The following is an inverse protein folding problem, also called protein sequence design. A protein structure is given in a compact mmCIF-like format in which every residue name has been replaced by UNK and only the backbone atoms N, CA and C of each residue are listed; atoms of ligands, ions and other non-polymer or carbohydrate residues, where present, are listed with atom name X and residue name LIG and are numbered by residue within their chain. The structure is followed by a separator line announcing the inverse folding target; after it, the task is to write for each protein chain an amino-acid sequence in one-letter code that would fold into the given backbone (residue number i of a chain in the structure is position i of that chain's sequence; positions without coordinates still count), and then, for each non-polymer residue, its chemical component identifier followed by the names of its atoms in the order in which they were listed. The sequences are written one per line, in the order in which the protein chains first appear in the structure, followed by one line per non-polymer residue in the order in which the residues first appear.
data_IF_283078736339
#
_entry.id   IF_283078736339
#
_cell.length_a   1.000
_cell.length_b   1.000
_cell.length_c   1.000
_cell.angle_alpha   90.00
_cell.angle_beta   90.00
_cell.angle_gamma   90.00
#
_symmetry.space_group_name_H-M   'P 1'
#
loop_
_entity.id
_entity.type
_entity.pdbx_description
1 polymer ?
#
# COMPACT_ATOMS: atom_id res chain seq x y z
N UNK A 1 -17.13 15.02 -5.10
CA UNK A 1 -16.92 13.50 -5.88
C UNK A 1 -16.88 12.36 -4.86
N UNK A 2 -17.98 10.98 -5.12
CA UNK A 2 -17.81 10.30 -4.31
C UNK A 2 -17.26 9.23 -4.47
N UNK A 3 -15.79 9.27 -3.69
CA UNK A 3 -15.22 7.92 -3.68
C UNK A 3 -15.60 7.13 -3.08
N UNK A 4 -15.83 6.21 -4.21
CA UNK A 4 -16.26 4.37 -3.48
C UNK A 4 -15.27 3.90 -3.01
N UNK A 5 -14.87 3.14 -1.57
CA UNK A 5 -14.24 2.62 -1.36
C UNK A 5 -14.73 1.32 -0.82
N UNK A 6 -14.99 -0.02 -1.66
CA UNK A 6 -15.60 -0.67 -1.03
C UNK A 6 -14.95 -1.50 0.20
N UNK A 7 -15.96 -1.71 1.43
CA UNK A 7 -15.79 -1.77 3.20
C UNK A 7 -14.53 -2.66 3.07
N UNK A 8 -14.25 -3.94 1.98
CA UNK A 8 -13.41 -4.94 1.93
C UNK A 8 -11.88 -4.21 2.15
N UNK A 9 -11.80 -3.39 1.42
CA UNK A 9 -10.77 -2.34 1.20
C UNK A 9 -10.54 -1.73 2.21
N UNK A 10 -11.45 -1.03 2.83
CA UNK A 10 -10.92 -0.37 3.93
C UNK A 10 -11.05 -1.19 5.13
N UNK A 11 -10.95 -2.55 5.47
CA UNK A 11 -10.46 -3.96 6.39
C UNK A 11 -8.96 -3.61 6.00
N UNK A 12 -8.14 -3.73 4.72
CA UNK A 12 -7.39 -4.08 4.54
C UNK A 12 -6.27 -3.16 5.40
N UNK A 13 -5.94 -2.23 5.77
CA UNK A 13 -5.16 -0.76 6.55
C UNK A 13 -5.54 -1.48 8.16
N UNK A 14 -6.17 -2.22 8.35
CA UNK A 14 -6.35 -2.86 9.81
C UNK A 14 -5.62 -3.78 10.36
N UNK A 15 -4.88 -4.82 9.21
CA UNK A 15 -4.26 -6.09 8.96
C UNK A 15 -2.60 -6.17 9.55
N UNK A 16 -2.26 -4.85 9.06
CA UNK A 16 -0.55 -5.01 8.74
C UNK A 16 0.04 -4.63 10.36
N UNK A 17 -0.37 -5.09 11.53
CA UNK A 17 -0.03 -4.67 12.77
C UNK A 17 0.96 -5.63 13.47
N UNK A 18 0.42 -7.10 12.41
CA UNK A 18 1.26 -8.12 13.30
C UNK A 18 2.67 -8.18 12.25
N UNK A 19 2.63 -7.49 11.12
CA UNK A 19 3.87 -7.50 10.17
C UNK A 19 4.75 -6.05 10.32
N UNK A 20 4.31 -5.28 10.89
CA UNK A 20 4.87 -3.98 10.74
C UNK A 20 5.06 -3.38 12.33
N UNK A 21 6.55 -3.71 12.74
CA UNK A 21 6.67 -2.45 13.83
C UNK A 21 5.54 -0.85 14.20
N UNK A 22 5.60 -1.00 15.58
CA UNK A 22 4.08 -0.68 16.01
C UNK A 22 4.53 0.64 15.38
N UNK A 23 5.51 1.68 15.20
CA UNK A 23 5.90 3.33 14.40
C UNK A 23 5.23 3.11 13.15
N UNK A 24 6.62 2.13 12.38
CA UNK A 24 5.82 1.71 11.03
C UNK A 24 4.29 1.62 10.47
N UNK A 25 3.97 0.57 11.09
CA UNK A 25 2.41 0.27 11.15
C UNK A 25 1.53 1.66 11.31
N UNK A 26 1.65 2.76 11.84
CA UNK A 26 0.81 4.14 11.84
C UNK A 26 1.17 4.74 10.50
N UNK A 27 2.19 4.62 9.96
CA UNK A 27 2.57 5.41 9.03
C UNK A 27 2.29 4.61 7.55
N UNK A 28 1.93 3.61 8.16
CA UNK A 28 1.89 2.39 6.64
C UNK A 28 0.34 2.76 6.18
N UNK A 29 -0.38 2.52 7.15
CA UNK A 29 -1.93 2.84 7.17
C UNK A 29 -2.21 4.24 7.13
N UNK A 30 -1.43 5.11 7.26
CA UNK A 30 -1.82 6.63 7.36
C UNK A 30 -1.59 6.90 5.23
N UNK A 31 -0.02 6.00 4.67
CA UNK A 31 -0.12 5.91 3.99
C UNK A 31 -0.96 5.58 2.99
N UNK A 32 -1.66 4.39 2.98
CA UNK A 32 -2.75 3.59 2.21
C UNK A 32 -3.99 4.48 2.55
N UNK A 33 -4.17 5.17 3.42
CA UNK A 33 -5.33 6.34 3.53
C UNK A 33 -5.31 7.00 2.50
N UNK A 34 -4.33 7.87 2.23
CA UNK A 34 -4.09 8.79 1.84
C UNK A 34 -3.33 8.05 0.24
N UNK A 35 -2.85 7.24 -0.05
CA UNK A 35 -3.45 6.76 -2.13
C UNK A 35 -4.19 6.79 -2.15
N UNK A 36 -5.82 5.84 -1.37
CA UNK A 36 -6.98 5.68 -1.45
C UNK A 36 -8.15 7.44 -1.95
N UNK A 37 -7.51 8.32 -1.16
CA UNK A 37 -8.06 9.57 -0.90
C UNK A 37 -7.29 10.53 -1.97
N UNK A 38 -6.35 10.18 -2.46
CA UNK A 38 -5.75 12.03 -2.94
C UNK A 38 -6.08 11.73 -4.48
N UNK A 39 -6.51 12.34 -4.62
CA UNK A 39 -6.77 13.03 -6.59
C UNK A 39 -5.61 13.57 -7.42
N UNK A 40 -6.00 12.93 -8.37
CA UNK A 40 -5.20 12.51 -9.78
C UNK A 40 -3.79 12.00 -9.24
N UNK A 41 -2.42 12.59 -9.63
CA UNK A 41 -1.07 11.71 -9.79
C UNK A 41 -0.77 11.57 -8.19
N UNK A 42 -0.30 10.38 -7.87
CA UNK A 42 -0.09 9.90 -6.67
C UNK A 42 1.31 10.55 -6.43
N UNK A 43 1.52 11.99 -6.43
CA UNK A 43 2.99 12.22 -6.04
C UNK A 43 2.85 12.62 -4.82
N UNK A 44 4.24 12.26 -3.98
CA UNK A 44 4.86 12.15 -2.23
C UNK A 44 3.94 13.91 -2.09
N UNK A 45 4.32 14.63 -2.95
CA UNK A 45 4.34 16.29 -2.57
C UNK A 45 2.10 16.08 -2.76
N UNK A 46 1.74 15.67 -3.30
CA UNK A 46 -0.01 15.78 -3.56
C UNK A 46 -0.20 14.91 -2.19
N UNK A 47 0.09 13.58 -1.73
CA UNK A 47 -0.10 12.72 -0.64
C UNK A 47 0.00 13.13 0.42
N UNK A 48 0.92 14.19 0.52
CA UNK A 48 1.22 15.10 2.11
C UNK A 48 -0.29 15.66 2.00
N UNK A 49 -0.73 16.38 1.06
CA UNK A 49 -1.47 17.21 1.37
C UNK A 49 -3.11 16.38 1.97
N UNK A 50 -3.06 15.07 1.71
CA UNK A 50 -4.19 13.92 2.03
C UNK A 50 -3.49 13.29 3.32
N UNK A 51 -2.75 13.91 4.09
CA UNK A 51 -2.32 13.27 5.23
C UNK A 51 -3.18 13.73 6.25
N UNK A 52 -4.55 13.47 6.31
CA UNK A 52 -5.57 13.62 7.39
C UNK A 52 -4.90 13.23 8.57
N UNK A 53 -4.85 11.75 9.00
CA UNK A 53 -4.28 11.14 10.37
C UNK A 53 -3.22 11.50 10.95
N UNK A 54 -2.12 12.00 10.42
CA UNK A 54 -0.27 12.03 10.63
C UNK A 54 0.06 12.78 9.82
N UNK A 55 0.19 14.13 10.31
CA UNK A 55 0.65 15.24 10.16
C UNK A 55 2.43 15.03 10.30
N UNK A 56 3.19 14.91 8.85
CA UNK A 56 4.44 15.18 9.06
C UNK A 56 4.91 15.70 8.46
N UNK A 57 6.22 16.27 7.60
CA UNK A 57 6.90 17.07 7.13
C UNK A 57 7.54 16.07 5.82
N UNK A 58 6.92 16.67 4.56
CA UNK A 58 7.37 15.35 3.31
C UNK A 58 8.63 14.80 3.81
N UNK A 59 9.83 15.37 4.33
CA UNK A 59 10.68 14.80 4.39
C UNK A 59 10.84 13.17 5.10
N UNK A 60 10.07 13.44 5.73
CA UNK A 60 9.21 12.61 6.77
C UNK A 60 9.17 11.42 6.45
N UNK A 61 7.73 11.43 5.28
CA UNK A 61 7.48 10.58 4.15
C UNK A 61 8.10 9.92 3.19
N UNK A 62 9.13 10.74 2.93
CA UNK A 62 10.43 10.47 1.96
C UNK A 62 11.14 9.13 2.55
N UNK A 63 11.91 9.92 3.57
CA UNK A 63 12.77 8.78 4.48
C UNK A 63 11.98 7.77 4.75
N UNK A 64 10.46 7.85 5.36
CA UNK A 64 9.86 6.61 5.78
C UNK A 64 10.06 5.31 4.60
N UNK A 65 9.38 5.97 2.98
CA UNK A 65 9.42 4.86 1.80
C UNK A 65 10.84 4.72 1.30
N UNK A 66 11.75 5.26 2.09
CA UNK A 66 13.36 5.19 1.46
C UNK A 66 14.07 3.54 2.13
N UNK A 67 13.71 4.41 3.75
CA UNK A 67 13.75 3.25 4.77
C UNK A 67 13.24 2.16 5.53
N UNK A 68 12.04 2.44 5.09
CA UNK A 68 11.41 0.55 4.82
C UNK A 68 11.54 0.00 3.75
N UNK A 69 12.37 -0.84 3.35
CA UNK A 69 12.29 -1.53 2.12
C UNK A 69 11.58 -3.25 2.48
N UNK A 70 10.20 -2.91 2.30
CA UNK A 70 9.36 -3.82 2.61
C UNK A 70 9.83 -5.00 1.48
N UNK A 71 9.57 -6.50 1.83
CA UNK A 71 9.29 -7.66 0.56
C UNK A 71 7.80 -7.33 0.60
N UNK A 72 8.03 -7.25 -0.44
CA UNK A 72 6.43 -6.82 -1.42
C UNK A 72 5.53 -8.21 -1.45
N UNK A 73 6.93 -9.43 -1.73
CA UNK A 73 6.04 -10.95 -1.92
C UNK A 73 5.31 -11.54 -0.57
N UNK A 74 6.07 -11.13 0.62
CA UNK A 74 5.64 -11.34 2.00
C UNK A 74 4.37 -10.63 2.45
N UNK A 75 4.23 -9.38 2.03
CA UNK A 75 3.17 -8.53 1.67
C UNK A 75 2.13 -9.13 1.37
N UNK A 76 1.85 -9.45 -0.06
CA UNK A 76 1.35 -9.58 -1.10
C UNK A 76 0.54 -10.76 -0.18
N UNK A 77 1.48 -12.18 -0.27
CA UNK A 77 1.29 -13.22 0.17
C UNK A 77 0.10 -12.89 1.70
N UNK A 78 1.01 -12.65 2.56
CA UNK A 78 -0.47 -12.49 3.82
C UNK A 78 -1.08 -11.94 3.61
N UNK A 79 -1.28 -10.32 2.73
CA UNK A 79 -2.91 -9.65 2.17
C UNK A 79 -3.76 -10.89 1.54
N UNK A 80 -3.38 -12.20 0.73
CA UNK A 80 -3.79 -12.64 0.57
C UNK A 80 -5.04 -13.61 1.41
N UNK A 81 -3.55 -13.99 1.88
CA UNK A 81 -4.20 -15.08 3.36
C UNK A 81 -5.61 -14.49 4.20
N UNK A 82 -5.24 -13.40 4.21
CA UNK A 82 -6.04 -12.70 4.93
C UNK A 82 -7.35 -12.58 4.11
N UNK A 83 -7.36 -12.47 3.35
CA UNK A 83 -8.40 -12.21 1.90
C UNK A 83 -9.38 -13.40 2.26
N UNK A 84 -9.09 -14.49 2.34
CA UNK A 84 -9.47 -15.73 1.94
C UNK A 84 -9.71 -15.83 3.63
N UNK A 85 -9.60 -15.51 4.54
CA UNK A 85 -9.91 -15.80 5.74
C UNK A 85 -11.30 -14.70 6.44
N UNK A 86 -11.39 -13.66 5.99
CA UNK A 86 -11.87 -12.51 6.05
C UNK A 86 -13.68 -12.98 5.61
N UNK A 87 -13.42 -13.68 3.65
CA UNK A 87 -14.28 -13.52 2.52
C UNK A 87 -14.49 -14.98 2.76
N UNK A 88 -14.71 -15.78 3.94
CA UNK A 88 -14.49 -17.59 3.50
C UNK A 88 -16.12 -18.05 2.62
N UNK A 89 -15.83 -18.64 1.50
CA UNK A 89 -16.56 -19.08 0.95
C UNK A 89 -16.70 -18.03 -0.71
N UNK A 90 -16.73 -16.65 -0.28
CA UNK A 90 -16.70 -15.40 -1.10
C UNK A 90 -16.13 -15.81 -2.54
N UNK A 91 -14.90 -15.86 -2.26
CA UNK A 91 -14.40 -16.23 -3.32
C UNK A 91 -14.12 -17.51 -4.14
N UNK A 92 -15.19 -18.41 -3.89
CA UNK A 92 -15.39 -19.00 -4.61
C UNK A 92 -16.68 -19.56 -5.51
N UNK A 93 -16.16 -19.90 -6.60
CA UNK A 93 -16.73 -19.67 -7.64
C UNK A 93 -16.99 -20.96 -8.16
N UNK A 94 -18.33 -21.98 -7.68
CA UNK A 94 -18.77 -23.79 -8.23
C UNK A 94 -18.07 -24.30 -7.43
N UNK A 95 -17.24 -23.76 -5.62
CA UNK A 95 -16.82 -24.54 -5.08
C UNK A 95 -15.11 -24.12 -5.09
N UNK A 96 -14.74 -23.98 -6.16
CA UNK A 96 -13.11 -23.76 -6.10
C UNK A 96 -12.79 -21.96 -6.33
N UNK A 97 -11.55 -21.56 -5.98
CA UNK A 97 -11.05 -20.46 -6.02
C UNK A 97 -10.45 -20.38 -7.47
N UNK A 98 -11.28 -18.89 -8.51
CA UNK A 98 -10.78 -18.83 -9.64
C UNK A 98 -9.72 -17.91 -9.63
N UNK A 99 -8.32 -17.96 -10.69
CA UNK A 99 -7.70 -17.10 -11.17
C UNK A 99 -7.13 -16.55 -12.14
N UNK A 100 -7.66 -15.26 -11.98
CA UNK A 100 -6.95 -14.76 -13.47
C UNK A 100 -5.52 -14.35 -13.85
N UNK A 101 -5.06 -14.81 -14.90
CA UNK A 101 -3.23 -14.42 -14.63
C UNK A 101 -3.52 -13.69 -15.87
N UNK A 102 -2.58 -12.52 -16.06
CA UNK A 102 -2.75 -11.32 -16.69
C UNK A 102 -0.85 -10.60 -16.59
N UNK A 103 -0.88 -9.95 -18.13
CA UNK A 103 0.39 -9.26 -17.28
C UNK A 103 0.97 -8.08 -17.77
N UNK A 104 1.01 -7.07 -17.10
CA UNK A 104 1.04 -5.44 -17.73
C UNK A 104 2.95 -4.69 -17.14
N UNK A 105 3.12 -4.45 -18.27
CA UNK A 105 3.52 -3.63 -18.48
C UNK A 105 3.66 -2.61 -17.27
N UNK A 106 4.91 -2.35 -16.87
CA UNK A 106 4.89 -0.96 -15.62
C UNK A 106 6.15 -0.12 -16.39
N UNK A 107 6.47 0.55 -17.36
CA UNK A 107 7.35 1.16 -18.06
C UNK A 107 7.80 2.12 -17.15
N UNK A 108 8.94 2.12 -16.74
CA UNK A 108 9.43 3.53 -16.23
C UNK A 108 10.48 4.14 -17.17
N UNK A 109 10.42 4.98 -17.19
CA UNK A 109 11.10 5.92 -18.53
C UNK A 109 12.10 6.86 -17.78
N UNK A 110 12.12 6.48 -16.48
CA UNK A 110 12.96 7.67 -16.13
C UNK A 110 14.86 6.81 -15.65
N UNK A 111 15.75 7.14 -15.46
CA UNK A 111 17.02 6.59 -15.19
C UNK A 111 16.91 6.41 -13.77
N UNK A 112 17.75 5.49 -13.13
CA UNK A 112 17.50 4.94 -11.93
C UNK A 112 18.31 5.92 -10.76
N UNK A 113 17.76 7.14 -10.65
CA UNK A 113 17.92 8.25 -9.59
C UNK A 113 19.06 7.48 -8.29
N UNK A 114 20.40 7.96 -9.24
CA UNK A 114 21.65 7.09 -8.41
C UNK A 114 21.24 8.15 -6.87
N UNK A 115 20.75 8.56 -6.17
CA UNK A 115 20.89 9.36 -4.95
C UNK A 115 21.16 8.73 -3.94
N UNK A 116 20.42 7.88 -3.59
CA UNK A 116 20.89 6.52 -2.85
C UNK A 116 22.07 5.56 -2.71
N UNK A 117 23.21 5.82 -3.32
CA UNK A 117 24.18 5.05 -3.75
C UNK A 117 25.50 6.07 -3.33
N UNK A 118 25.58 6.76 -2.71
CA UNK A 118 26.30 7.90 -1.85
C UNK A 118 25.85 7.96 -0.48
N UNK A 119 25.95 6.88 -0.03
CA UNK A 119 26.39 7.31 1.32
C UNK A 119 27.02 5.27 1.76
N UNK A 120 28.35 5.57 1.27
CA UNK A 120 29.47 4.78 1.79
C UNK A 120 30.16 5.23 2.22
#
# INVERSE_FOLDING_TARGET
MYIYIPLEVLQLPLFPKELLSIPNYKYFVTFIWCLLVTEGRKTTRNIYRYCFFYKKNLASWERFLSKNQWDLMAVMKQLFLKLLELFEGQFLVHGKLLVAFDTSLVAKNSEKNSWYSKVE
#
